data_IF_180860885641
#
_entry.id   IF_180860885641
#
_cell.length_a   1.000
_cell.length_b   1.000
_cell.length_c   1.000
_cell.angle_alpha   90.00
_cell.angle_beta   90.00
_cell.angle_gamma   90.00
#
_symmetry.space_group_name_H-M   'P 1'
#
loop_
_entity.id
_entity.type
_entity.pdbx_description
1 polymer ?
#
# COMPACT_ATOMS: atom_id res chain seq x y z
N UNK A 1 29.23 -1.10 1.82
CA UNK A 1 28.04 -0.21 1.97
C UNK A 1 27.71 0.62 1.14
N UNK A 2 26.80 0.85 0.30
CA UNK A 2 26.30 1.72 -0.51
C UNK A 2 26.82 3.73 -0.25
N UNK A 3 27.18 4.09 -1.28
CA UNK A 3 27.79 5.85 -1.17
C UNK A 3 26.80 6.44 -0.41
N UNK A 4 26.89 7.55 -0.04
CA UNK A 4 25.77 8.71 -0.14
C UNK A 4 25.10 8.90 -1.02
N UNK A 5 26.46 9.26 -2.48
CA UNK A 5 25.75 9.50 -3.53
C UNK A 5 24.63 8.42 -4.26
N UNK A 6 24.76 6.95 -3.75
CA UNK A 6 24.10 6.40 -4.27
C UNK A 6 22.47 6.12 -3.53
N UNK A 7 22.58 6.54 -2.58
CA UNK A 7 21.64 6.86 -1.55
C UNK A 7 20.50 8.02 -2.74
N UNK A 8 21.28 9.02 -2.30
CA UNK A 8 20.83 10.06 -3.13
C UNK A 8 20.10 9.64 -4.85
N UNK A 9 20.81 8.93 -5.00
CA UNK A 9 20.24 8.82 -6.95
C UNK A 9 18.97 7.68 -7.02
N UNK A 10 18.49 6.94 -5.95
CA UNK A 10 17.93 5.80 -5.61
C UNK A 10 16.69 6.71 -5.02
N UNK A 11 16.87 7.21 -4.09
CA UNK A 11 15.88 8.03 -3.46
C UNK A 11 14.64 8.76 -4.01
N UNK A 12 14.41 9.44 -5.26
CA UNK A 12 13.12 9.81 -6.38
C UNK A 12 12.63 8.44 -6.11
N UNK A 13 12.71 7.60 -7.03
CA UNK A 13 12.11 6.02 -7.29
C UNK A 13 11.61 5.62 -6.12
N UNK A 14 12.42 5.28 -5.10
CA UNK A 14 11.64 4.72 -3.94
C UNK A 14 10.52 6.07 -3.41
N UNK A 15 10.86 7.21 -3.55
CA UNK A 15 9.51 8.20 -2.89
C UNK A 15 8.06 7.75 -4.13
N UNK A 16 8.50 7.85 -5.35
CA UNK A 16 7.92 7.42 -6.06
C UNK A 16 6.66 6.37 -6.00
N UNK A 17 7.64 5.07 -5.76
CA UNK A 17 6.98 4.27 -5.42
C UNK A 17 6.09 4.09 -4.41
N UNK A 18 6.61 4.77 -3.19
CA UNK A 18 5.87 5.07 -1.83
C UNK A 18 4.25 5.61 -2.40
N UNK A 19 4.77 6.94 -3.02
CA UNK A 19 3.88 7.58 -3.30
C UNK A 19 2.14 7.09 -3.70
N UNK A 20 2.93 5.80 -5.15
CA UNK A 20 2.09 5.41 -5.48
C UNK A 20 1.27 3.95 -4.58
N UNK A 21 1.85 3.58 -3.59
CA UNK A 21 1.76 2.29 -2.37
C UNK A 21 0.30 3.44 -1.74
N UNK A 22 0.67 4.82 -0.88
CA UNK A 22 -0.02 5.31 -0.22
C UNK A 22 -1.67 5.91 -1.10
N UNK A 23 -1.23 5.87 -2.51
CA UNK A 23 -2.64 6.26 -3.16
C UNK A 23 -3.60 4.95 -3.33
N UNK A 24 -3.08 4.09 -3.47
CA UNK A 24 -3.95 2.57 -3.44
C UNK A 24 -4.05 2.30 -2.00
N UNK A 25 -3.38 2.75 -1.13
CA UNK A 25 -4.07 2.65 0.29
C UNK A 25 -5.44 3.72 0.54
N UNK A 26 -4.97 4.90 0.37
CA UNK A 26 -6.55 5.45 0.35
C UNK A 26 -7.28 5.43 -0.32
N UNK A 27 -7.47 4.78 -1.45
CA UNK A 27 -8.41 4.48 -2.71
C UNK A 27 -8.90 3.32 -2.26
N UNK A 28 -8.12 2.15 -1.31
CA UNK A 28 -9.51 1.01 -1.24
C UNK A 28 -9.94 1.23 1.03
N UNK A 29 -9.05 1.92 1.39
CA UNK A 29 -9.98 2.78 2.47
C UNK A 29 -11.12 3.70 2.19
N UNK A 30 -10.81 4.81 1.65
CA UNK A 30 -12.22 5.39 1.27
C UNK A 30 -13.19 4.04 0.66
N UNK A 31 -12.88 3.21 -0.15
CA UNK A 31 -13.93 2.47 -0.97
C UNK A 31 -14.68 0.83 0.34
N UNK A 32 -13.59 0.65 1.01
CA UNK A 32 -13.20 -1.03 1.95
C UNK A 32 -13.32 -0.45 3.63
N UNK A 33 -13.17 0.62 3.80
CA UNK A 33 -13.37 0.74 4.94
C UNK A 33 -14.77 0.04 6.19
N UNK A 34 -14.26 -0.83 6.85
CA UNK A 34 -15.42 -1.12 7.85
C UNK A 34 -15.72 -2.64 6.93
N UNK A 35 -14.97 -3.07 5.96
CA UNK A 35 -15.47 -4.31 5.30
C UNK A 35 -14.92 -5.68 5.94
N UNK A 36 -15.09 -6.48 5.80
CA UNK A 36 -14.41 -7.81 5.88
C UNK A 36 -13.12 -8.07 5.91
N UNK A 37 -11.92 -8.10 6.35
CA UNK A 37 -10.62 -7.99 5.48
C UNK A 37 -10.49 -9.32 4.71
N UNK A 38 -10.98 -10.03 3.98
CA UNK A 38 -10.49 -10.19 2.92
C UNK A 38 -10.94 -9.97 1.79
N UNK A 39 -11.83 -8.95 1.76
CA UNK A 39 -12.72 -8.00 0.89
C UNK A 39 -12.02 -6.93 0.64
N UNK A 40 -11.09 -6.57 1.81
CA UNK A 40 -9.52 -5.35 1.80
C UNK A 40 -8.80 -5.97 1.03
N UNK A 41 -8.29 -7.42 1.35
CA UNK A 41 -7.65 -7.84 1.34
C UNK A 41 -6.73 -8.16 -0.07
N UNK A 42 -8.46 -8.09 -0.66
CA UNK A 42 -8.69 -9.01 -2.13
C UNK A 42 -8.66 -7.25 -2.93
N UNK A 43 -9.17 -6.75 -2.35
CA UNK A 43 -8.87 -4.63 -3.04
C UNK A 43 -7.56 -4.47 -3.23
N UNK A 44 -6.84 -4.57 -1.90
CA UNK A 44 -5.68 -4.07 -1.96
C UNK A 44 -4.53 -4.96 -2.49
N UNK A 45 -4.92 -6.04 -3.47
CA UNK A 45 -4.12 -7.26 -4.09
C UNK A 45 -4.22 -6.34 -5.71
N UNK A 46 -5.72 -6.30 -6.06
CA UNK A 46 -6.20 -5.61 -7.59
C UNK A 46 -5.55 -4.33 -7.13
N UNK A 47 -5.22 -3.43 -6.49
CA UNK A 47 -4.88 -2.30 -6.92
C UNK A 47 -3.64 -2.14 -7.13
N UNK A 48 -2.60 -2.89 -6.46
CA UNK A 48 -1.72 -2.95 -6.40
C UNK A 48 -1.40 -3.00 -7.76
N UNK A 49 -1.57 -4.48 -8.11
CA UNK A 49 -1.24 -5.28 -9.30
C UNK A 49 -1.79 -4.46 -10.79
N UNK A 50 -2.84 -3.35 -10.71
CA UNK A 50 -3.03 -2.50 -11.53
C UNK A 50 -1.50 -1.42 -12.00
N UNK A 51 -0.99 -1.05 -10.04
CA UNK A 51 0.15 -0.02 -10.31
C UNK A 51 1.44 -0.59 -11.10
N UNK A 52 1.47 -2.39 -11.08
CA UNK A 52 2.64 -3.00 -10.94
C UNK A 52 3.58 -2.63 -9.89
N UNK A 53 2.93 -2.86 -8.19
CA UNK A 53 3.61 -2.76 -7.12
C UNK A 53 3.53 -4.35 -6.69
N UNK A 54 4.46 -4.48 -5.99
CA UNK A 54 4.94 -5.63 -5.55
C UNK A 54 5.03 -5.30 -3.82
N UNK A 55 4.26 -5.91 -2.75
CA UNK A 55 4.76 -5.36 -1.63
C UNK A 55 4.58 -7.03 -0.79
N UNK A 56 5.27 -7.19 0.25
CA UNK A 56 5.50 -8.49 0.92
C UNK A 56 3.83 -8.53 1.33
N UNK A 57 3.57 -9.80 1.51
CA UNK A 57 2.14 -10.32 1.80
C UNK A 57 2.22 -9.91 3.24
N UNK A 58 2.89 -9.58 4.29
CA UNK A 58 2.41 -9.17 5.66
C UNK A 58 2.23 -7.99 5.51
N UNK A 59 2.80 -6.55 4.57
CA UNK A 59 1.87 -5.48 4.41
C UNK A 59 1.00 -5.41 4.17
N UNK A 60 0.46 -5.83 3.33
CA UNK A 60 -0.57 -6.41 2.72
C UNK A 60 -1.89 -6.77 3.77
N UNK A 61 -1.41 -7.55 4.99
CA UNK A 61 -2.36 -7.94 5.83
C UNK A 61 -2.63 -7.01 6.73
N UNK A 62 -1.43 -6.47 7.27
CA UNK A 62 -1.44 -5.40 8.04
C UNK A 62 -2.30 -4.13 7.65
N UNK A 63 -2.02 -3.76 6.12
CA UNK A 63 -3.03 -2.78 5.85
C UNK A 63 -4.55 -3.14 5.92
N UNK A 64 -4.58 -4.40 5.17
CA UNK A 64 -6.19 -4.99 5.35
C UNK A 64 -6.83 -4.57 6.85
N UNK A 65 -5.99 -4.98 7.77
CA UNK A 65 -6.36 -5.41 9.02
C UNK A 65 -6.90 -3.98 9.58
N UNK A 66 -6.13 -2.82 9.40
CA UNK A 66 -6.38 -1.63 9.81
C UNK A 66 -7.55 -0.78 9.10
N UNK A 67 -7.82 -1.32 7.38
CA UNK A 67 -8.94 -0.80 7.19
C UNK A 67 -10.27 -1.09 7.43
N UNK A 68 -10.26 -2.86 7.86
CA UNK A 68 -11.16 -3.37 8.09
C UNK A 68 -11.40 -2.97 9.43
N UNK A 69 -10.77 -2.70 10.05
CA UNK A 69 -10.86 -2.33 11.81
C UNK A 69 -11.48 -0.98 11.88
N UNK A 70 -11.33 0.02 10.68
CA UNK A 70 -11.77 1.40 10.83
C UNK A 70 -13.13 1.48 10.66
N UNK A 71 -13.78 1.99 11.75
CA UNK A 71 -15.13 2.59 12.01
C UNK A 71 -15.35 3.16 11.16
N UNK A 72 -16.29 3.41 9.94
CA UNK A 72 -16.87 4.16 9.30
C UNK A 72 -17.90 5.78 10.46
N UNK A 73 -17.06 6.48 10.29
CA UNK A 73 -17.16 7.70 11.24
C UNK A 73 -18.43 8.12 10.49
#
# INVERSE_FOLDING_TARGET
MPSLDWYEAVMPEIRARVEKLLKVIELVRATHQGRPIEDVRRAIAEALDAEGIIVPDGVTEDVARRISEEEKQ
#
